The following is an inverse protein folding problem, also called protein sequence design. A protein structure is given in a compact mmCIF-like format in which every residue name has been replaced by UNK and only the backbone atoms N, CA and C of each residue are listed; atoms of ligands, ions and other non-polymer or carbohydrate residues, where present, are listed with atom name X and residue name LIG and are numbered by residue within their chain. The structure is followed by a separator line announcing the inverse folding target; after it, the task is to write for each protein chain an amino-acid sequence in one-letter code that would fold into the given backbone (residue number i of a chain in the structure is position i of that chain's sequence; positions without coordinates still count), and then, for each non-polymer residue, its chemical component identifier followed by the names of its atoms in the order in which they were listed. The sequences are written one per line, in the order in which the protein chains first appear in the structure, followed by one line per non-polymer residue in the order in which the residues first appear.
data_IF_514662728335
#
_entry.id   IF_514662728335
#
_cell.length_a   1.000
_cell.length_b   1.000
_cell.length_c   1.000
_cell.angle_alpha   90.00
_cell.angle_beta   90.00
_cell.angle_gamma   90.00
#
_symmetry.space_group_name_H-M   'P 1'
#
loop_
_entity.id
_entity.type
_entity.pdbx_description
1 polymer ?
#
# COMPACT_ATOMS: atom_id res chain seq x y z
N UNK A 1 -7.70 15.30 12.88
CA UNK A 1 -7.06 15.50 11.46
C UNK A 1 -6.40 17.28 11.60
N UNK A 2 -7.77 17.78 11.83
CA UNK A 2 -7.87 19.12 11.49
C UNK A 2 -7.17 20.10 13.31
N UNK A 3 -6.78 19.35 14.01
CA UNK A 3 -5.93 19.87 15.04
C UNK A 3 -4.38 19.80 15.37
N UNK A 4 -4.02 18.14 14.54
CA UNK A 4 -3.06 17.61 15.18
C UNK A 4 -2.17 17.50 13.66
N UNK A 5 -2.99 17.53 12.54
CA UNK A 5 -2.21 16.85 11.37
C UNK A 5 -2.22 15.11 11.14
N UNK A 6 -2.29 14.81 9.53
CA UNK A 6 -2.06 13.50 8.85
C UNK A 6 -1.51 12.46 9.94
N UNK A 7 -0.33 12.71 9.65
CA UNK A 7 0.65 12.41 9.99
C UNK A 7 0.81 11.77 11.08
N UNK A 8 0.08 12.18 11.94
CA UNK A 8 0.32 12.46 13.70
C UNK A 8 -1.18 11.61 14.38
N UNK A 9 -2.20 11.03 13.01
CA UNK A 9 -3.82 10.56 13.40
C UNK A 9 -3.68 9.24 12.69
N UNK A 10 -4.21 8.32 12.92
CA UNK A 10 -4.24 6.92 12.55
C UNK A 10 -5.39 6.38 12.88
N UNK A 11 -6.37 5.80 12.10
CA UNK A 11 -7.33 4.49 12.67
C UNK A 11 -7.00 3.18 12.09
N UNK A 12 -6.79 2.33 13.38
CA UNK A 12 -6.91 0.73 13.75
C UNK A 12 -7.89 0.22 13.57
N UNK A 13 -8.15 -0.93 12.47
CA UNK A 13 -9.38 -1.48 12.25
C UNK A 13 -8.79 -2.82 11.99
N UNK A 14 -9.75 -4.30 12.56
CA UNK A 14 -9.93 -5.46 12.27
C UNK A 14 -9.70 -6.14 11.11
N UNK A 15 -9.86 -5.27 10.12
CA UNK A 15 -9.80 -5.87 8.54
C UNK A 15 -9.57 -4.32 7.48
N UNK A 16 -9.15 -5.20 6.09
CA UNK A 16 -8.52 -4.61 4.98
C UNK A 16 -10.35 -3.52 4.48
N UNK A 17 -11.43 -3.99 4.37
CA UNK A 17 -12.80 -3.78 4.16
C UNK A 17 -13.14 -2.76 5.16
N UNK A 18 -12.83 -2.79 6.66
CA UNK A 18 -13.22 -1.52 7.57
C UNK A 18 -12.18 -0.59 7.46
N UNK A 19 -10.55 -0.86 7.67
CA UNK A 19 -9.74 0.21 6.62
C UNK A 19 -10.25 0.96 5.61
N UNK A 20 -10.91 0.09 4.25
CA UNK A 20 -11.04 0.97 3.09
C UNK A 20 -12.20 1.91 3.13
N UNK A 21 -12.86 1.19 4.18
CA UNK A 21 -14.29 2.30 4.58
C UNK A 21 -13.92 3.33 5.23
N UNK A 22 -12.94 3.67 6.19
CA UNK A 22 -12.05 4.59 6.93
C UNK A 22 -11.35 5.36 5.90
N UNK A 23 -10.34 5.19 4.78
CA UNK A 23 -9.74 5.48 4.06
C UNK A 23 -10.70 6.30 2.81
N UNK A 24 -11.59 5.86 2.39
CA UNK A 24 -12.46 6.61 1.77
C UNK A 24 -13.41 7.39 2.40
N UNK A 25 -13.63 7.44 3.69
CA UNK A 25 -14.50 8.44 4.46
C UNK A 25 -13.40 9.75 4.71
N UNK A 26 -12.35 9.52 5.04
CA UNK A 26 -11.56 10.46 5.65
C UNK A 26 -10.90 10.89 4.22
N UNK A 27 -10.65 10.68 2.91
CA UNK A 27 -10.27 11.36 1.46
C UNK A 27 -11.42 12.38 1.24
N UNK A 28 -12.81 12.02 1.40
CA UNK A 28 -13.99 12.32 0.74
C UNK A 28 -14.36 13.28 1.63
N UNK A 29 -14.74 12.75 2.55
CA UNK A 29 -15.51 13.99 3.47
C UNK A 29 -14.22 15.11 4.96
N UNK A 30 -12.95 13.96 4.89
CA UNK A 30 -12.63 15.27 5.75
C UNK A 30 -11.47 16.08 4.51
N UNK A 31 -11.18 15.11 3.64
CA UNK A 31 -9.77 16.01 3.35
C UNK A 31 -10.00 16.40 1.72
N UNK A 32 -11.21 16.12 1.41
CA UNK A 32 -12.25 16.70 0.42
C UNK A 32 -11.57 15.74 -1.15
N UNK A 33 -10.60 14.44 -1.02
CA UNK A 33 -10.22 14.14 -2.36
C UNK A 33 -10.83 13.50 -3.07
N UNK A 34 -11.71 14.05 -4.33
CA UNK A 34 -12.56 13.34 -5.30
C UNK A 34 -11.82 12.27 -5.97
N UNK A 35 -10.47 12.84 -6.41
CA UNK A 35 -9.97 11.76 -7.59
C UNK A 35 -9.12 10.37 -6.63
N UNK A 36 -9.22 9.36 -7.32
CA UNK A 36 -8.30 8.12 -7.03
C UNK A 36 -7.22 8.59 -6.03
N UNK A 37 -6.15 8.85 -6.66
CA UNK A 37 -5.00 9.10 -6.17
C UNK A 37 -4.57 10.70 -6.28
N UNK A 38 -4.23 11.65 -5.37
CA UNK A 38 -4.05 12.83 -5.08
C UNK A 38 -2.63 13.47 -4.31
N UNK A 39 -2.09 14.46 -5.29
CA UNK A 39 -0.76 14.66 -3.83
C UNK A 39 -0.92 15.31 -2.60
N UNK A 40 -0.06 14.75 -2.10
CA UNK A 40 -0.64 14.62 -0.50
C UNK A 40 -1.26 13.29 0.47
N UNK A 41 -1.66 12.40 -0.40
CA UNK A 41 -2.20 11.19 -0.21
C UNK A 41 -1.36 10.33 0.73
N UNK A 42 -1.81 9.57 2.01
CA UNK A 42 -0.60 8.84 1.97
C UNK A 42 -1.40 7.62 1.75
N UNK A 43 -0.20 6.67 1.71
CA UNK A 43 0.52 5.48 1.34
C UNK A 43 0.83 4.67 1.97
N UNK A 44 0.19 3.13 2.39
CA UNK A 44 1.32 2.27 3.08
C UNK A 44 1.13 1.40 1.82
N UNK A 45 2.95 0.73 2.18
CA UNK A 45 3.20 -0.46 1.13
C UNK A 45 2.83 -1.66 1.83
N UNK A 46 2.15 -2.34 0.86
CA UNK A 46 1.81 -3.68 1.14
C UNK A 46 2.42 -4.47 1.09
N UNK A 47 3.73 -4.73 0.49
CA UNK A 47 4.59 -5.74 0.20
C UNK A 47 5.87 -5.48 -0.15
N UNK A 48 7.01 -6.01 0.60
CA UNK A 48 8.23 -6.06 0.35
C UNK A 48 8.82 -5.71 -1.21
N UNK A 49 9.76 -4.50 -1.57
CA UNK A 49 9.90 -4.28 -3.12
C UNK A 49 11.79 -4.18 -2.78
N UNK A 50 12.29 -4.85 -3.79
CA UNK A 50 13.77 -5.10 -4.04
C UNK A 50 13.76 -4.43 -4.82
N UNK A 51 13.36 -3.47 -5.96
CA UNK A 51 13.65 -3.18 -7.53
C UNK A 51 13.91 -1.29 -7.32
N UNK A 52 12.86 -1.05 -6.30
CA UNK A 52 13.02 0.65 -6.99
C UNK A 52 13.96 1.43 -5.47
N UNK A 53 14.56 0.52 -4.34
CA UNK A 53 15.07 0.98 -3.60
C UNK A 53 16.87 0.80 -4.13
N UNK A 54 16.97 -0.04 -5.09
CA UNK A 54 18.27 -0.53 -5.45
C UNK A 54 19.21 0.94 -6.16
N UNK A 55 18.82 1.77 -6.44
CA UNK A 55 19.58 3.21 -7.05
C UNK A 55 19.73 4.07 -5.88
N UNK A 56 18.94 3.81 -4.78
CA UNK A 56 19.35 4.86 -3.22
C UNK A 56 20.29 4.31 -2.54
N UNK A 57 21.21 4.74 -2.01
CA UNK A 57 22.54 4.29 -1.28
C UNK A 57 22.10 3.65 -0.15
N UNK A 58 21.19 4.40 0.42
CA UNK A 58 20.93 4.06 2.16
C UNK A 58 19.45 3.52 2.00
N UNK A 59 18.99 2.47 0.57
CA UNK A 59 18.02 1.91 0.98
C UNK A 59 18.06 0.52 -0.18
N UNK A 60 18.38 -0.37 1.23
CA UNK A 60 18.10 -1.74 0.50
C UNK A 60 17.20 -2.23 0.29
N UNK A 61 15.79 -1.91 0.43
CA UNK A 61 14.32 -2.23 0.06
C UNK A 61 13.44 -1.46 0.75
N UNK A 62 12.30 -1.14 0.16
CA UNK A 62 11.07 -0.96 0.41
C UNK A 62 10.27 -2.09 1.42
N UNK A 63 9.97 -1.92 2.57
CA UNK A 63 9.23 -2.81 3.39
C UNK A 63 7.97 -2.46 3.11
N UNK A 64 7.01 -3.81 2.99
CA UNK A 64 6.15 -4.26 3.55
C UNK A 64 5.58 -3.33 5.36
N UNK A 65 5.16 -2.38 5.07
CA UNK A 65 4.70 -1.49 6.32
C UNK A 65 5.32 0.26 6.29
N UNK A 66 6.24 0.23 5.48
CA UNK A 66 7.07 1.95 5.26
C UNK A 66 5.29 2.77 4.10
N UNK A 67 5.37 3.78 4.99
CA UNK A 67 4.44 4.56 4.75
C UNK A 67 5.22 6.15 3.91
N UNK A 68 4.75 5.80 3.13
CA UNK A 68 4.70 6.98 1.53
C UNK A 68 3.69 8.41 1.96
N UNK A 69 4.71 9.45 1.60
CA UNK A 69 3.74 10.47 0.95
C UNK A 69 3.35 10.85 -0.51
N UNK A 70 2.43 10.77 -1.31
CA UNK A 70 2.35 11.34 -2.45
C UNK A 70 2.81 12.79 -2.63
N UNK A 71 3.80 12.82 -3.33
CA UNK A 71 4.34 14.62 -3.81
C UNK A 71 4.11 14.52 -5.31
N UNK A 72 3.76 14.16 -6.14
CA UNK A 72 2.76 14.19 -7.56
C UNK A 72 2.64 12.81 -8.33
N UNK A 73 1.19 13.09 -8.73
CA UNK A 73 1.39 12.01 -9.70
C UNK A 73 1.50 12.40 -11.16
N UNK A 74 2.24 11.28 -12.49
CA UNK A 74 3.06 12.32 -13.06
C UNK A 74 2.06 11.09 -14.20
N UNK A 75 1.81 10.09 -14.55
CA UNK A 75 1.22 8.83 -15.64
C UNK A 75 0.56 8.43 -14.44
N UNK A 76 -1.14 7.96 -15.33
CA UNK A 76 -1.73 6.99 -15.22
C UNK A 76 -1.72 6.18 -16.31
N UNK A 77 -2.05 4.48 -16.34
CA UNK A 77 -1.63 3.60 -17.60
C UNK A 77 -2.31 2.37 -17.14
N UNK A 78 -3.30 1.96 -18.31
CA UNK A 78 -3.69 0.94 -18.15
C UNK A 78 -3.22 -0.04 -19.06
N UNK A 79 -2.52 -1.55 -18.55
CA UNK A 79 -1.71 -2.21 -18.75
C UNK A 79 -1.79 -4.23 -17.98
N UNK A 80 -1.41 -4.51 -19.13
CA UNK A 80 -1.72 -6.38 -18.41
C UNK A 80 -2.88 -6.49 -17.70
N UNK A 81 -4.27 -5.80 -18.39
CA UNK A 81 -4.74 -5.78 -17.05
C UNK A 81 -5.09 -4.95 -16.07
N UNK A 82 -4.10 -4.77 -15.83
CA UNK A 82 -3.97 -3.62 -14.53
C UNK A 82 -3.98 -2.43 -14.69
N UNK A 83 -4.08 -1.21 -13.57
CA UNK A 83 -3.96 0.04 -13.42
C UNK A 83 -2.88 0.75 -12.65
N UNK A 84 -1.78 1.44 -13.50
CA UNK A 84 -0.81 1.91 -12.67
C UNK A 84 -1.11 3.65 -12.55
N UNK A 85 0.00 3.65 -11.84
CA UNK A 85 0.70 5.57 -11.84
C UNK A 85 2.19 5.38 -11.90
N UNK A 86 2.64 6.59 -12.49
CA UNK A 86 3.91 6.94 -12.36
C UNK A 86 3.95 7.97 -10.89
N UNK A 87 4.53 7.81 -9.83
CA UNK A 87 4.40 8.78 -9.20
C UNK A 87 5.69 8.84 -8.23
N UNK A 88 5.61 10.37 -7.89
CA UNK A 88 6.85 10.57 -6.82
C UNK A 88 6.34 10.94 -5.27
N UNK A 89 7.37 9.68 -4.40
CA UNK A 89 6.82 9.12 -3.45
C UNK A 89 7.97 10.10 -2.67
N UNK A 90 7.21 10.62 -1.67
CA UNK A 90 8.02 11.25 -0.46
C UNK A 90 8.38 9.85 0.78
N UNK A 91 9.31 9.21 1.26
CA UNK A 91 9.01 8.22 2.34
C UNK A 91 10.09 9.03 3.49
N UNK A 92 9.44 9.08 4.77
CA UNK A 92 9.61 9.89 5.63
C UNK A 92 10.68 9.24 6.41
N UNK A 93 10.50 8.04 7.00
CA UNK A 93 11.05 7.27 7.66
C UNK A 93 12.76 6.83 6.95
N UNK A 94 12.88 7.26 5.70
CA UNK A 94 14.19 6.91 5.02
C UNK A 94 14.77 8.13 4.21
N UNK A 95 13.79 9.40 4.67
CA UNK A 95 14.59 10.81 4.25
C UNK A 95 14.74 10.69 2.36
N UNK A 96 13.90 10.24 2.02
CA UNK A 96 14.46 9.54 0.58
C UNK A 96 13.07 10.58 -0.39
N UNK A 97 13.22 10.89 -1.43
CA UNK A 97 11.87 10.53 -2.73
C UNK A 97 12.76 9.85 -3.68
N UNK A 98 11.35 9.34 -3.93
CA UNK A 98 11.89 8.45 -5.46
C UNK A 98 10.57 8.60 -6.51
N UNK A 99 11.27 8.70 -7.60
CA UNK A 99 10.13 8.10 -8.84
C UNK A 99 9.76 6.76 -8.97
N UNK A 100 8.35 6.11 -8.70
CA UNK A 100 8.43 5.04 -8.49
C UNK A 100 7.05 4.39 -9.58
N UNK A 101 6.84 3.19 -9.84
CA UNK A 101 5.34 3.30 -10.38
C UNK A 101 4.64 2.22 -9.17
N UNK A 102 3.45 2.62 -9.10
CA UNK A 102 2.69 1.98 -8.29
C UNK A 102 1.13 1.04 -8.92
N UNK A 103 0.80 0.13 -8.21
CA UNK A 103 -0.23 -0.45 -9.02
C UNK A 103 -1.54 -0.12 -8.07
N UNK A 104 -2.35 0.78 -8.67
CA UNK A 104 -3.92 1.64 -8.66
C UNK A 104 -4.82 0.34 -7.82
N UNK A 105 -4.78 -0.79 -8.68
CA UNK A 105 -5.99 -1.69 -7.89
C UNK A 105 -5.53 -2.84 -6.73
N UNK A 106 -4.71 -2.34 -5.97
CA UNK A 106 -4.07 -2.50 -4.87
C UNK A 106 -5.05 -1.23 -3.85
N UNK A 107 -5.23 -0.16 -4.27
CA UNK A 107 -5.49 0.53 -3.51
C UNK A 107 -6.87 0.29 -2.07
N UNK A 108 -7.49 -0.26 -2.99
CA UNK A 108 -8.82 -0.17 -2.08
C UNK A 108 -9.86 -1.75 -1.98
N UNK A 109 -8.59 -2.82 -2.45
CA UNK A 109 -8.63 -4.30 -2.35
C UNK A 109 -8.60 -4.20 -0.87
N UNK A 110 -9.45 -5.89 -0.97
CA UNK A 110 -9.91 -5.95 0.95
C UNK A 110 -8.96 -7.21 0.58
N UNK A 111 -8.13 -7.97 0.21
CA UNK A 111 -6.91 -8.71 0.17
C UNK A 111 -5.35 -7.64 0.40
N UNK A 112 -4.91 -8.03 0.98
CA UNK A 112 -3.52 -7.47 1.77
C UNK A 112 -2.28 -6.78 0.30
N UNK A 113 -2.28 -7.67 -0.11
CA UNK A 113 -2.17 -7.46 -1.68
C UNK A 113 -2.49 -8.03 -2.73
N UNK A 114 -1.81 -7.96 -4.22
CA UNK A 114 -2.38 -8.77 -4.95
C UNK A 114 -2.65 -10.34 -5.03
N UNK A 115 -3.95 -10.83 -5.32
CA UNK A 115 -4.18 -12.31 -5.09
C UNK A 115 -3.44 -13.33 -6.03
N UNK A 116 -3.11 -14.36 -5.44
CA UNK A 116 -2.35 -14.99 -6.26
C UNK A 116 -2.68 -15.45 -7.64
N UNK A 117 -3.96 -15.28 -8.20
CA UNK A 117 -4.46 -14.97 -9.81
C UNK A 117 -3.67 -14.23 -10.00
N UNK A 118 -3.76 -12.69 -9.25
CA UNK A 118 -3.73 -11.48 -10.02
C UNK A 118 -2.39 -11.32 -10.22
N UNK A 119 -1.59 -12.42 -9.26
CA UNK A 119 0.30 -12.42 -9.50
C UNK A 119 0.40 -12.87 -10.96
N UNK A 120 -0.55 -14.09 -10.86
CA UNK A 120 -0.09 -15.18 -11.55
C UNK A 120 -0.53 -14.49 -13.02
N UNK A 121 -1.66 -14.01 -13.29
CA UNK A 121 -1.51 -13.14 -14.31
C UNK A 121 -1.24 -11.94 -15.07
N UNK A 122 -0.36 -11.02 -13.93
CA UNK A 122 0.40 -10.20 -14.03
C UNK A 122 1.95 -10.99 -14.70
N UNK A 123 2.27 -11.84 -13.97
CA UNK A 123 3.72 -12.22 -14.41
C UNK A 123 3.74 -12.91 -16.04
N UNK A 124 2.23 -13.72 -16.12
CA UNK A 124 2.31 -13.92 -17.41
C UNK A 124 1.95 -13.34 -19.04
N UNK A 125 1.19 -12.24 -18.40
CA UNK A 125 1.36 -10.94 -19.01
C UNK A 125 2.27 -10.15 -19.17
N UNK A 126 3.41 -9.50 -18.53
CA UNK A 126 4.49 -9.56 -18.37
C UNK A 126 5.64 -9.94 -19.35
N UNK A 127 5.52 -11.36 -18.85
CA UNK A 127 6.36 -12.26 -19.67
C UNK A 127 6.22 -12.58 -20.96
N UNK A 128 5.04 -12.01 -22.02
CA UNK A 128 4.65 -12.76 -22.68
C UNK A 128 5.57 -11.42 -24.13
N UNK A 129 5.64 -10.41 -22.79
CA UNK A 129 6.43 -9.29 -24.09
C UNK A 129 7.61 -9.51 -24.36
N UNK A 130 8.21 -10.49 -23.23
CA UNK A 130 9.94 -11.04 -23.66
C UNK A 130 9.64 -12.09 -24.90
N UNK A 131 9.34 -11.77 -25.95
CA UNK A 131 9.18 -12.85 -26.87
C UNK A 131 10.31 -12.94 -27.99
N UNK A 132 10.80 -12.05 -27.85
CA UNK A 132 12.06 -11.89 -28.70
C UNK A 132 13.21 -12.77 -28.00
N UNK A 133 12.96 -13.04 -26.42
CA UNK A 133 14.19 -13.49 -25.77
C UNK A 133 14.00 -15.32 -25.54
N UNK A 134 15.04 -15.92 -26.22
CA UNK A 134 14.74 -17.29 -26.52
C UNK A 134 15.23 -18.12 -25.04
N UNK A 135 15.51 -17.95 -24.12
CA UNK A 135 15.72 -18.67 -22.91
C UNK A 135 15.26 -18.31 -22.04
N UNK A 136 14.42 -19.23 -21.44
CA UNK A 136 14.02 -18.89 -19.79
C UNK A 136 14.42 -18.05 -18.80
N UNK A 137 15.94 -18.35 -18.72
CA UNK A 137 16.61 -17.25 -17.75
C UNK A 137 16.68 -16.20 -17.57
N UNK A 138 16.99 -16.48 -19.13
CA UNK A 138 17.41 -14.24 -19.53
C UNK A 138 15.74 -13.93 -19.24
N UNK A 139 14.50 -14.25 -20.03
CA UNK A 139 13.20 -13.96 -19.65
C UNK A 139 12.62 -14.06 -18.31
N UNK A 140 13.47 -14.35 -17.29
CA UNK A 140 13.26 -14.34 -15.70
C UNK A 140 14.39 -13.11 -15.44
N UNK A 141 15.57 -13.02 -16.06
CA UNK A 141 16.46 -11.94 -15.32
C UNK A 141 15.63 -10.07 -15.78
N UNK A 142 15.06 -10.48 -17.21
CA UNK A 142 14.51 -9.12 -17.85
C UNK A 142 13.53 -8.97 -16.47
N UNK A 143 12.50 -9.85 -16.47
CA UNK A 143 11.14 -9.80 -15.33
C UNK A 143 11.66 -8.99 -14.13
N UNK A 144 12.89 -9.30 -13.42
CA UNK A 144 13.59 -9.07 -12.09
C UNK A 144 14.09 -7.71 -12.19
N UNK A 145 13.90 -7.25 -13.37
CA UNK A 145 13.92 -5.95 -13.60
C UNK A 145 12.99 -5.02 -14.23
N UNK A 146 11.85 -5.56 -14.24
CA UNK A 146 11.12 -4.62 -15.21
C UNK A 146 9.78 -4.03 -14.21
N UNK A 147 9.57 -2.76 -14.54
CA UNK A 147 9.18 -1.94 -13.86
C UNK A 147 7.79 -1.96 -13.57
N UNK A 148 6.91 -2.92 -14.45
CA UNK A 148 5.60 -3.01 -14.38
C UNK A 148 5.23 -4.47 -13.23
N UNK A 149 6.02 -5.22 -13.44
CA UNK A 149 6.31 -6.53 -12.76
C UNK A 149 6.66 -5.98 -11.35
N UNK A 150 7.52 -4.81 -10.99
CA UNK A 150 7.74 -4.48 -9.31
C UNK A 150 7.46 -3.39 -9.23
N UNK A 151 6.24 -3.08 -9.51
CA UNK A 151 5.29 -2.35 -9.15
C UNK A 151 5.25 -2.20 -8.05
N UNK A 152 5.08 -0.81 -6.81
CA UNK A 152 4.54 -1.14 -5.56
C UNK A 152 2.72 -1.20 -5.15
N UNK A 153 2.82 -2.28 -4.67
CA UNK A 153 1.32 -2.35 -4.36
C UNK A 153 1.38 -1.52 -3.01
N UNK A 154 0.30 -0.73 -3.19
CA UNK A 154 0.27 0.11 -1.98
C UNK A 154 -1.30 0.32 -1.84
N UNK A 155 -1.29 0.51 -0.25
CA UNK A 155 -2.74 0.91 0.23
C UNK A 155 -2.79 2.55 0.97
N UNK A 156 -4.17 3.05 0.98
CA UNK A 156 -3.98 4.16 1.40
C UNK A 156 -4.03 4.17 3.44
N UNK A 157 -3.11 4.95 3.95
CA UNK A 157 -2.80 4.90 5.20
C UNK A 157 -3.39 5.68 6.33
N UNK A 158 -4.57 6.15 6.08
CA UNK A 158 -5.24 6.74 7.33
C UNK A 158 -5.83 5.80 8.49
N UNK A 159 -6.46 4.99 7.58
CA UNK A 159 -7.10 3.48 8.72
C UNK A 159 -6.61 2.24 7.63
N UNK A 160 -5.64 1.98 8.52
CA UNK A 160 -5.00 0.34 8.50
C UNK A 160 -5.40 -0.95 9.40
N UNK A 161 -5.07 -1.73 9.16
CA UNK A 161 -4.96 -3.37 10.15
C UNK A 161 -4.41 -2.62 11.21
N UNK A 162 -4.71 -3.37 12.62
CA UNK A 162 -3.77 -3.38 13.78
C UNK A 162 -2.30 -4.04 13.61
N UNK A 163 -2.12 -4.98 12.19
CA UNK A 163 -1.19 -5.71 12.14
C UNK A 163 -0.02 -4.82 11.46
N UNK A 164 -0.66 -3.80 10.43
CA UNK A 164 0.14 -3.07 9.87
C UNK A 164 0.40 -1.44 10.47
N UNK A 165 -0.62 -1.65 11.56
CA UNK A 165 0.31 0.09 12.82
C UNK A 165 1.55 -0.93 13.64
N UNK A 166 1.65 -1.76 14.04
CA UNK A 166 2.55 -2.15 14.84
C UNK A 166 3.84 -1.60 14.31
N UNK A 167 4.60 -1.21 15.99
CA UNK A 167 5.49 -0.35 15.63
C UNK A 167 5.38 1.13 15.24
N UNK A 168 4.29 1.29 14.27
CA UNK A 168 4.04 2.79 14.37
C UNK A 168 3.81 3.35 15.36
N UNK A 169 4.30 5.10 15.57
CA UNK A 169 3.76 5.82 16.66
C UNK A 169 2.87 7.33 16.11
N UNK A 170 1.92 7.30 16.80
CA UNK A 170 0.82 8.63 16.51
C UNK A 170 0.47 9.32 18.25
N UNK A 171 0.19 10.52 17.89
CA UNK A 171 -0.57 10.80 19.16
C UNK A 171 -1.62 10.69 19.24
N UNK A 172 -2.66 10.28 17.78
CA UNK A 172 -3.96 9.76 17.99
C UNK A 172 -4.48 8.79 17.28
N UNK A 173 -4.45 7.80 18.17
CA UNK A 173 -5.27 6.74 17.64
C UNK A 173 -6.47 6.33 17.79
N UNK A 174 -7.38 5.80 16.79
CA UNK A 174 -8.82 5.62 17.19
C UNK A 174 -8.85 4.14 16.54
N UNK A 175 -9.30 3.45 17.62
CA UNK A 175 -9.50 1.78 17.36
C UNK A 175 -11.01 1.40 16.96
N UNK A 176 -10.74 1.10 15.97
CA UNK A 176 -12.40 0.47 15.32
C UNK A 176 -12.66 -0.99 15.71
N UNK A 177 -13.18 -1.27 16.89
CA UNK A 177 -13.56 -2.58 17.46
C UNK A 177 -14.70 -3.42 15.89
N UNK A 178 -15.58 -2.48 15.23
CA UNK A 178 -16.41 -2.90 14.51
C UNK A 178 -17.69 -3.15 14.67
N UNK A 179 -18.60 -4.00 14.59
CA UNK A 179 -19.66 -4.88 15.22
C UNK A 179 -19.33 -5.84 15.82
N UNK A 180 -19.84 -5.81 17.55
CA UNK A 180 -19.64 -6.91 18.03
C UNK A 180 -20.75 -7.09 18.81
N UNK A 181 -21.10 -8.76 17.90
CA UNK A 181 -22.41 -9.32 18.63
C UNK A 181 -22.68 -9.74 19.61
N UNK A 182 -23.84 -9.31 20.96
CA UNK A 182 -23.92 -9.66 22.49
C UNK A 182 -23.75 -11.15 22.27
N UNK A 183 -22.52 -11.44 22.83
CA UNK A 183 -21.42 -13.09 23.89
C UNK A 183 -20.92 -13.22 22.36
N UNK A 184 -20.50 -12.24 21.70
CA UNK A 184 -19.55 -13.28 20.35
C UNK A 184 -18.10 -12.33 20.66
N UNK A 185 -17.50 -11.82 22.28
CA UNK A 185 -16.25 -12.09 22.55
C UNK A 185 -15.59 -12.82 22.54
N UNK A 186 -14.46 -13.32 21.51
CA UNK A 186 -13.59 -14.52 21.51
C UNK A 186 -12.22 -14.47 22.30
N UNK A 187 -11.63 -15.44 22.94
CA UNK A 187 -9.96 -14.58 23.02
C UNK A 187 -9.43 -14.28 22.15
N UNK A 188 -9.63 -14.20 20.77
CA UNK A 188 -8.68 -13.60 19.41
C UNK A 188 -9.28 -12.65 19.23
N UNK A 189 -10.46 -12.12 20.02
CA UNK A 189 -10.85 -10.54 20.06
C UNK A 189 -9.89 -9.73 20.94
N UNK A 190 -9.55 -10.55 22.01
CA UNK A 190 -9.42 -10.10 23.28
C UNK A 190 -7.64 -9.56 22.98
N UNK A 191 -6.90 -10.70 22.38
CA UNK A 191 -5.67 -10.52 21.56
C UNK A 191 -5.32 -9.98 20.70
N UNK A 192 -6.46 -9.42 19.62
CA UNK A 192 -6.19 -8.41 18.63
C UNK A 192 -6.28 -6.73 19.72
N UNK A 193 -7.78 -6.81 20.02
CA UNK A 193 -7.71 -5.33 21.08
C UNK A 193 -6.69 -5.21 21.86
N UNK A 194 -5.81 -6.55 22.75
CA UNK A 194 -4.06 -6.24 23.06
C UNK A 194 -3.06 -5.59 22.38
N UNK A 195 -3.19 -6.01 20.83
CA UNK A 195 -2.11 -5.89 19.86
C UNK A 195 -2.81 -4.46 19.55
N UNK A 196 -3.91 -3.75 19.46
CA UNK A 196 -4.28 -2.75 19.29
C UNK A 196 -3.88 -1.60 19.83
N UNK A 197 -3.88 -1.54 21.41
CA UNK A 197 -3.47 -0.74 22.17
C UNK A 197 -1.74 -1.05 22.70
N UNK A 198 -1.31 -1.85 22.11
CA UNK A 198 0.12 -1.56 22.79
C UNK A 198 0.75 -1.93 21.38
#
# INVERSE_FOLDING_TARGET
YDRVGLDETIVVTRSNKRANIFNQGIRNQILYREEELTAGDLLLVAKNNYFWGKDYKEVDFIANGDVARVVRVLKRTDMYGFRFADVQLYFPDLEVEMEVKILLDTLTSESPSLTREQQETLFAQVLADYYDVTTKREKMKRLKTDPWFNALQVKYAYGVTCHKAQGGQWKHVYVDMGYIPQGAVSLDFYRWLYTAFT
#
